data_IF_757711484278
#
_entry.id   IF_757711484278
#
_cell.length_a   1.000
_cell.length_b   1.000
_cell.length_c   1.000
_cell.angle_alpha   90.00
_cell.angle_beta   90.00
_cell.angle_gamma   90.00
#
_symmetry.space_group_name_H-M   'P 1'
#
loop_
_entity.id
_entity.type
_entity.pdbx_description
1 polymer ?
#
# COMPACT_ATOMS: atom_id res chain seq x y z
N UNK A 1 -19.49 17.71 28.18
CA UNK A 1 -17.70 18.08 28.62
C UNK A 1 -17.21 16.88 27.62
N UNK A 2 -18.12 16.73 26.89
CA UNK A 2 -16.75 15.56 25.68
C UNK A 2 -16.79 16.04 24.34
N UNK A 3 -17.36 17.37 24.04
CA UNK A 3 -16.92 17.75 22.63
C UNK A 3 -15.52 18.69 22.51
N UNK A 4 -15.06 18.99 23.44
CA UNK A 4 -13.31 19.11 23.44
C UNK A 4 -12.35 18.84 23.05
N UNK A 5 -12.28 17.44 23.72
CA UNK A 5 -11.22 16.01 23.73
C UNK A 5 -11.47 15.81 22.14
N UNK A 6 -12.67 15.42 21.67
CA UNK A 6 -12.63 14.99 20.23
C UNK A 6 -12.23 15.77 19.47
N UNK A 7 -12.21 17.51 19.22
CA UNK A 7 -11.91 18.50 18.17
C UNK A 7 -10.40 18.57 18.73
N UNK A 8 -9.72 18.18 19.50
CA UNK A 8 -8.24 18.21 20.15
C UNK A 8 -7.72 17.35 19.25
N UNK A 9 -8.59 16.15 19.39
CA UNK A 9 -8.09 14.77 19.26
C UNK A 9 -7.09 14.51 17.85
N UNK A 10 -8.68 15.17 16.71
CA UNK A 10 -9.13 15.33 15.43
C UNK A 10 -7.83 16.45 14.78
N UNK A 11 -7.61 17.62 15.31
CA UNK A 11 -6.44 18.82 14.88
C UNK A 11 -5.11 17.58 15.39
N UNK A 12 -4.86 17.27 16.08
CA UNK A 12 -3.83 16.29 15.80
C UNK A 12 -3.12 15.55 15.03
N UNK A 13 -4.28 14.88 14.43
CA UNK A 13 -3.93 13.94 13.62
C UNK A 13 -4.06 14.76 12.17
N UNK A 14 -4.91 15.61 12.07
CA UNK A 14 -4.59 16.54 10.97
C UNK A 14 -3.28 17.14 10.28
N UNK A 15 -2.87 17.47 12.02
CA UNK A 15 -1.17 18.22 11.88
C UNK A 15 -0.42 16.93 11.80
N UNK A 16 -0.33 16.11 11.99
CA UNK A 16 0.73 14.95 12.12
C UNK A 16 0.93 14.74 10.80
N UNK A 17 -0.68 13.99 10.12
CA UNK A 17 -0.88 13.89 8.26
C UNK A 17 0.04 14.66 7.72
N UNK A 18 -0.73 16.23 7.77
CA UNK A 18 0.39 17.31 7.11
C UNK A 18 1.47 17.43 7.30
N UNK A 19 2.05 17.20 8.07
CA UNK A 19 3.85 16.85 8.64
C UNK A 19 4.50 15.60 7.62
N UNK A 20 4.13 14.65 8.01
CA UNK A 20 4.47 13.41 7.09
C UNK A 20 4.32 13.77 5.75
N UNK A 21 3.39 14.19 5.05
CA UNK A 21 3.06 14.24 4.05
C UNK A 21 4.50 15.23 3.10
N UNK A 22 4.22 16.33 4.18
CA UNK A 22 5.40 17.42 3.82
C UNK A 22 6.97 16.87 4.10
N UNK A 23 7.05 15.77 4.80
CA UNK A 23 9.15 15.67 4.75
C UNK A 23 8.94 14.37 3.56
N UNK A 24 7.16 13.68 3.07
CA UNK A 24 7.63 12.46 2.56
C UNK A 24 7.97 13.69 1.03
N UNK A 25 7.08 14.65 0.26
CA UNK A 25 7.74 16.01 -0.70
C UNK A 25 8.54 16.26 -0.70
N UNK A 26 9.06 16.26 1.30
CA UNK A 26 10.67 16.66 1.38
C UNK A 26 11.94 15.76 0.75
N UNK A 27 11.53 14.76 1.10
CA UNK A 27 12.58 13.83 1.03
C UNK A 27 12.21 13.15 -1.06
N UNK A 28 11.61 12.85 -1.84
CA UNK A 28 11.49 12.96 -3.02
C UNK A 28 11.77 14.09 -3.79
N UNK A 29 11.45 15.58 -3.25
CA UNK A 29 11.96 16.78 -4.02
C UNK A 29 10.74 16.73 -5.16
N UNK A 30 10.12 16.55 -5.00
CA UNK A 30 8.90 16.91 -5.58
C UNK A 30 7.44 17.69 -5.44
N UNK A 31 6.54 17.87 -5.98
CA UNK A 31 5.54 19.14 -5.73
C UNK A 31 4.38 18.30 -5.27
N UNK A 32 3.55 18.49 -4.62
CA UNK A 32 2.21 17.86 -3.90
C UNK A 32 1.45 17.22 -4.97
N UNK A 33 1.12 17.90 -6.12
CA UNK A 33 0.62 17.62 -7.28
C UNK A 33 0.98 16.41 -8.22
N UNK A 34 2.39 16.25 -8.02
CA UNK A 34 2.88 15.54 -9.03
C UNK A 34 3.33 14.18 -8.09
N UNK A 35 3.39 14.23 -6.66
CA UNK A 35 3.41 12.76 -5.91
C UNK A 35 1.56 12.55 -5.90
N UNK A 36 0.38 13.14 -6.17
CA UNK A 36 -0.61 12.71 -6.21
C UNK A 36 -1.32 11.57 -7.34
N UNK A 37 -0.86 12.75 -8.53
CA UNK A 37 -0.66 11.82 -9.48
C UNK A 37 0.14 10.45 -10.01
N UNK A 38 1.59 10.16 -8.68
CA UNK A 38 2.03 9.35 -8.76
C UNK A 38 1.42 8.13 -8.16
N UNK A 39 0.62 8.55 -7.05
CA UNK A 39 0.31 7.63 -5.91
C UNK A 39 -1.27 7.03 -6.76
N UNK A 40 -1.98 8.15 -7.59
CA UNK A 40 -2.96 7.25 -8.54
C UNK A 40 -3.09 6.08 -9.34
N UNK A 41 -1.77 6.99 -10.34
CA UNK A 41 -0.54 5.56 -11.22
C UNK A 41 -0.32 4.78 -10.60
N UNK A 42 0.12 4.78 -9.24
CA UNK A 42 0.49 3.02 -8.59
C UNK A 42 -1.09 2.67 -7.95
N UNK A 43 -1.71 3.00 -7.53
CA UNK A 43 -3.23 2.43 -7.32
C UNK A 43 -4.03 1.81 -8.24
N UNK A 44 -3.62 2.30 -9.55
CA UNK A 44 -4.12 1.93 -10.86
C UNK A 44 -3.09 0.29 -11.12
N UNK A 45 -1.98 0.75 -10.82
CA UNK A 45 -1.21 -0.27 -11.28
C UNK A 45 -1.73 -1.45 -10.14
N UNK A 46 -1.54 -1.35 -8.62
CA UNK A 46 -1.52 -2.26 -7.70
C UNK A 46 -3.05 -2.68 -7.72
N UNK A 47 -3.76 -2.53 -8.40
CA UNK A 47 -5.12 -3.30 -8.73
C UNK A 47 -4.88 -4.26 -9.17
N UNK A 48 -4.34 -4.13 -10.55
CA UNK A 48 -4.14 -4.77 -11.88
C UNK A 48 -3.45 -6.02 -11.17
N UNK A 49 -1.95 -5.87 -10.50
CA UNK A 49 -1.07 -6.48 -9.96
C UNK A 49 -1.38 -7.54 -9.03
N UNK A 50 -2.52 -7.20 -8.30
CA UNK A 50 -3.32 -7.98 -7.17
C UNK A 50 -4.03 -8.86 -8.21
N UNK A 51 -4.97 -8.45 -8.95
CA UNK A 51 -5.82 -9.52 -9.60
C UNK A 51 -4.97 -10.70 -9.99
N UNK A 52 -3.87 -10.17 -11.19
CA UNK A 52 -3.02 -10.90 -11.08
C UNK A 52 -1.65 -12.15 -10.84
N UNK A 53 -1.61 -11.41 -9.04
CA UNK A 53 -1.27 -12.06 -8.15
C UNK A 53 -1.93 -13.65 -7.82
N UNK A 54 -3.93 -13.14 -7.75
CA UNK A 54 -4.41 -14.26 -7.62
C UNK A 54 -4.71 -15.24 -8.43
N UNK A 55 -4.40 -14.62 -9.42
CA UNK A 55 -4.15 -15.66 -10.47
C UNK A 55 -2.76 -16.66 -10.64
N UNK A 56 -1.49 -15.50 -10.38
CA UNK A 56 -0.42 -16.34 -9.95
C UNK A 56 -0.68 -17.68 -9.07
N UNK A 57 -1.02 -17.16 -8.26
CA UNK A 57 -1.37 -18.37 -6.60
C UNK A 57 -2.40 -19.37 -7.12
N UNK A 58 -3.09 -19.22 -7.71
CA UNK A 58 -4.26 -20.24 -8.37
C UNK A 58 -3.48 -21.19 -9.29
N UNK A 59 -2.57 -20.30 -10.40
CA UNK A 59 -1.92 -21.48 -10.93
C UNK A 59 -1.19 -21.90 -10.56
N UNK A 60 -0.35 -22.10 -9.18
CA UNK A 60 0.99 -22.07 -8.57
C UNK A 60 1.82 -21.72 -9.27
N UNK A 61 1.44 -20.54 -10.13
CA UNK A 61 3.00 -20.07 -10.66
C UNK A 61 3.90 -18.99 -9.53
N UNK A 62 4.55 -19.48 -9.41
CA UNK A 62 5.57 -19.13 -7.87
C UNK A 62 6.41 -18.48 -8.65
N UNK A 63 6.83 -18.28 -10.06
CA UNK A 63 8.22 -17.40 -10.65
C UNK A 63 7.33 -15.88 -11.05
N UNK A 64 6.41 -16.37 -11.54
CA UNK A 64 5.32 -14.94 -11.72
C UNK A 64 4.76 -14.03 -10.67
N UNK A 65 4.45 -14.90 -9.81
CA UNK A 65 4.24 -14.37 -8.19
C UNK A 65 5.21 -12.98 -7.96
N UNK A 66 6.23 -13.81 -7.62
CA UNK A 66 7.91 -13.12 -7.25
C UNK A 66 7.73 -12.15 -8.04
N UNK A 67 7.97 -12.38 -8.62
CA UNK A 67 8.05 -10.87 -9.99
C UNK A 67 7.37 -9.62 -9.72
N UNK A 68 5.89 -9.89 -9.61
CA UNK A 68 4.64 -9.42 -9.56
C UNK A 68 5.07 -8.42 -8.23
N UNK A 69 4.93 -9.43 -6.80
CA UNK A 69 5.13 -8.87 -5.46
C UNK A 69 6.30 -8.03 -5.72
N UNK A 70 8.09 -8.39 -6.22
CA UNK A 70 9.12 -7.94 -6.47
C UNK A 70 8.68 -6.40 -7.07
N UNK A 71 8.09 -6.16 -8.28
CA UNK A 71 7.69 -5.09 -8.45
C UNK A 71 7.01 -4.12 -8.02
N UNK A 72 6.11 -4.34 -7.33
CA UNK A 72 4.64 -3.68 -6.57
C UNK A 72 5.91 -3.34 -5.27
N UNK A 73 6.34 -4.01 -4.85
CA UNK A 73 6.91 -3.76 -3.30
C UNK A 73 8.16 -2.24 -3.99
N UNK A 74 8.99 -2.36 -4.63
CA UNK A 74 9.85 -1.31 -4.99
C UNK A 74 8.95 -0.61 -5.32
N UNK A 75 7.44 -0.62 -6.39
CA UNK A 75 7.05 0.88 -6.39
C UNK A 75 6.37 1.75 -5.21
N UNK A 76 6.11 0.97 -4.28
CA UNK A 76 5.32 1.18 -3.21
C UNK A 76 6.80 1.97 -2.44
N UNK A 77 7.96 1.15 -1.97
CA UNK A 77 8.84 1.58 -1.51
C UNK A 77 9.30 2.90 -1.80
N UNK A 78 9.68 3.39 -3.38
CA UNK A 78 9.55 4.48 -4.67
C UNK A 78 8.79 5.95 -3.88
N UNK A 79 7.68 4.67 -3.46
CA UNK A 79 6.87 6.48 -3.32
C UNK A 79 6.58 6.51 -1.79
N UNK A 80 7.79 5.79 -0.89
CA UNK A 80 7.34 5.69 0.70
C UNK A 80 6.07 5.18 1.22
N UNK A 81 5.57 4.70 0.66
CA UNK A 81 4.33 3.52 0.93
C UNK A 81 4.68 2.62 1.69
N UNK A 82 4.74 2.98 2.99
CA UNK A 82 5.55 1.69 3.96
C UNK A 82 4.43 0.49 4.43
N UNK A 83 3.66 0.48 4.42
CA UNK A 83 2.27 -0.24 4.99
C UNK A 83 2.06 -1.11 3.85
N UNK A 84 1.97 -1.01 2.50
CA UNK A 84 1.98 -1.65 1.34
C UNK A 84 3.08 -2.54 0.90
N UNK A 85 4.35 -2.16 0.94
CA UNK A 85 5.50 -2.21 1.36
C UNK A 85 5.82 -3.61 2.21
N UNK A 86 5.19 -3.49 3.55
CA UNK A 86 5.11 -4.25 4.35
C UNK A 86 3.88 -5.91 3.64
N UNK A 87 2.61 -5.40 3.58
CA UNK A 87 1.81 -6.39 3.41
C UNK A 87 2.94 -7.04 2.12
N UNK A 88 2.94 -6.49 1.40
CA UNK A 88 4.03 -7.00 0.05
C UNK A 88 4.56 -7.94 0.52
N UNK A 89 5.27 -7.79 1.98
CA UNK A 89 6.91 -8.47 2.17
C UNK A 89 6.07 -9.67 2.79
N UNK A 90 5.00 -9.33 3.08
CA UNK A 90 4.67 -10.59 4.34
C UNK A 90 3.37 -11.83 3.35
N UNK A 91 3.18 -11.54 2.13
CA UNK A 91 2.46 -12.04 1.01
C UNK A 91 3.63 -12.68 0.65
N UNK A 92 4.83 -12.07 0.52
CA UNK A 92 6.00 -13.12 -0.27
C UNK A 92 6.23 -14.04 0.45
N UNK A 93 6.85 -13.54 2.08
CA UNK A 93 7.30 -14.73 3.12
C UNK A 93 5.93 -15.61 3.09
N UNK A 94 4.86 -15.77 3.09
CA UNK A 94 3.60 -16.70 3.39
C UNK A 94 3.69 -17.65 1.95
N UNK A 95 4.35 -17.20 0.93
CA UNK A 95 4.15 -17.74 -0.57
C UNK A 95 5.86 -18.52 -0.33
N UNK A 96 6.64 -18.43 0.26
CA UNK A 96 7.94 -19.09 0.33
C UNK A 96 7.92 -19.77 1.49
N UNK A 97 7.58 -19.30 2.47
CA UNK A 97 7.14 -20.14 3.77
C UNK A 97 6.84 -21.36 3.86
N UNK A 98 5.25 -21.66 2.88
CA UNK A 98 4.36 -22.64 2.57
C UNK A 98 3.35 -22.30 3.43
N UNK A 99 2.96 -20.93 3.70
CA UNK A 99 1.57 -20.49 3.80
C UNK A 99 -0.01 -20.84 3.18
N UNK A 100 -0.85 -21.10 3.63
CA UNK A 100 -2.18 -21.32 3.14
C UNK A 100 -2.48 -20.46 1.95
N UNK A 101 -3.49 -21.31 1.28
CA UNK A 101 -4.20 -20.13 0.41
C UNK A 101 -5.02 -18.94 1.24
N UNK A 102 -5.29 -19.62 2.05
CA UNK A 102 -6.53 -18.75 2.80
C UNK A 102 -5.89 -17.47 3.80
N UNK A 103 -4.48 -17.94 4.64
CA UNK A 103 -3.79 -16.76 4.80
C UNK A 103 -3.21 -15.63 3.66
N UNK A 104 -2.39 -16.33 2.52
CA UNK A 104 -2.18 -15.79 1.66
C UNK A 104 -3.24 -14.38 0.91
N UNK A 105 -4.90 -14.95 0.93
CA UNK A 105 -5.84 -14.09 0.15
C UNK A 105 -6.06 -12.83 1.23
N UNK A 106 -6.10 -14.08 2.75
CA UNK A 106 -6.71 -12.52 3.53
C UNK A 106 -5.65 -11.57 3.92
N UNK A 107 -4.26 -11.55 3.07
CA UNK A 107 -3.02 -10.83 2.79
C UNK A 107 -3.41 -9.42 1.16
N UNK A 108 -3.75 -10.51 0.73
CA UNK A 108 -3.95 -9.32 -0.69
C UNK A 108 -5.58 -8.84 -0.55
N UNK A 109 -6.07 -9.45 0.71
CA UNK A 109 -7.44 -8.36 0.78
C UNK A 109 -6.74 -6.97 1.03
N UNK A 110 -6.62 -7.41 2.47
CA UNK A 110 -5.28 -6.47 3.34
C UNK A 110 -5.10 -5.23 1.99
N UNK A 111 -4.05 -6.06 1.08
CA UNK A 111 -3.30 -5.27 0.24
C UNK A 111 -4.18 -3.97 -0.61
N UNK A 112 -5.39 -5.08 -0.72
CA UNK A 112 -6.45 -3.83 -1.95
C UNK A 112 -7.01 -3.21 -0.83
N UNK A 113 -7.41 -3.41 0.58
CA UNK A 113 -8.21 -2.38 1.60
C UNK A 113 -7.26 -0.95 1.71
N UNK A 114 -5.48 -1.17 1.21
CA UNK A 114 -4.78 0.04 1.45
C UNK A 114 -5.10 0.40 0.15
N UNK A 115 -5.14 -0.24 -1.43
CA UNK A 115 -4.69 0.71 -2.14
C UNK A 115 -6.52 1.39 -2.59
N UNK A 116 -7.14 1.22 -2.47
CA UNK A 116 -8.57 1.79 -1.98
C UNK A 116 -8.98 2.96 -1.17
N UNK A 117 -8.21 2.96 0.42
CA UNK A 117 -7.85 3.96 1.10
C UNK A 117 -6.77 4.58 0.41
N UNK A 118 -5.86 4.89 0.00
CA UNK A 118 -5.46 5.22 -0.74
C UNK A 118 -5.84 6.56 -1.90
N UNK A 119 -7.17 6.06 -3.04
CA UNK A 119 -7.76 6.17 -3.66
C UNK A 119 -9.17 7.38 -3.14
N UNK A 120 -9.16 6.94 -1.87
CA UNK A 120 -10.06 7.60 -1.55
C UNK A 120 -10.05 8.79 -0.78
N UNK A 121 -8.73 8.96 -1.07
CA UNK A 121 -7.40 10.38 -0.30
C UNK A 121 -7.63 10.91 -0.96
N UNK A 122 -8.11 11.17 -2.46
CA UNK A 122 -8.20 12.07 -3.43
C UNK A 122 -9.55 12.42 -3.53
#
# INVERSE_FOLDING_TARGET
MESQAYEVGDRRLTLIESRLKKDILGQLGISESVYDALLEEFVGQAREKISELRTAFLLKDSENARKILHSLKGAAENLRIKKMAGVIDEIRGLAEGGGSENEIEERLNTLEGHASNIEDAF
#
